data_IF_664861548597
#
_entry.id   IF_664861548597
#
_cell.length_a   1.000
_cell.length_b   1.000
_cell.length_c   1.000
_cell.angle_alpha   90.00
_cell.angle_beta   90.00
_cell.angle_gamma   90.00
#
_symmetry.space_group_name_H-M   'P 1'
#
loop_
_entity.id
_entity.type
_entity.pdbx_description
1 polymer ?
#
# COMPACT_ATOMS: atom_id res chain seq x y z
N UNK A 1 -12.35 19.28 5.12
CA UNK A 1 -12.07 18.54 3.87
C UNK A 1 -10.54 18.00 3.80
N UNK A 2 -11.03 16.47 3.36
CA UNK A 2 -9.56 15.93 3.16
C UNK A 2 -8.88 15.93 1.59
N UNK A 3 -8.07 16.80 1.49
CA UNK A 3 -7.05 16.79 0.52
C UNK A 3 -5.70 15.79 0.27
N UNK A 4 -5.73 15.03 -0.34
CA UNK A 4 -4.91 14.18 -0.21
C UNK A 4 -4.72 13.73 -1.84
N UNK A 5 -3.66 13.16 -1.92
CA UNK A 5 -3.29 12.65 -3.69
C UNK A 5 -4.06 11.73 -3.59
N UNK A 6 -4.37 11.61 -5.61
CA UNK A 6 -5.12 10.70 -6.05
C UNK A 6 -4.45 9.19 -6.20
N UNK A 7 -4.05 9.14 -5.19
CA UNK A 7 -3.50 7.74 -5.24
C UNK A 7 -3.98 6.48 -3.76
N UNK A 8 -3.82 5.24 -4.32
CA UNK A 8 -4.39 4.29 -3.09
C UNK A 8 -4.02 4.42 -1.69
N UNK A 9 -2.54 5.34 -1.79
CA UNK A 9 -2.14 5.22 -0.58
C UNK A 9 -2.30 6.89 0.42
N UNK A 10 -2.84 8.14 -1.04
CA UNK A 10 -3.81 9.38 -0.67
C UNK A 10 -4.93 8.59 -0.33
N UNK A 11 -5.55 7.22 -0.34
CA UNK A 11 -6.89 7.44 0.05
C UNK A 11 -7.25 6.48 1.48
N UNK A 12 -5.67 5.43 2.00
CA UNK A 12 -5.35 5.19 3.53
C UNK A 12 -5.08 6.14 4.27
N UNK A 13 -4.50 7.34 3.97
CA UNK A 13 -4.10 8.35 4.90
C UNK A 13 -5.63 9.35 4.76
N UNK A 14 -5.85 9.28 4.00
CA UNK A 14 -7.76 10.04 4.12
C UNK A 14 -8.42 9.04 5.78
N UNK A 15 -8.53 7.72 4.90
CA UNK A 15 -9.20 7.00 5.93
C UNK A 15 -8.61 7.31 7.60
N UNK A 16 -7.45 6.72 7.42
CA UNK A 16 -6.82 7.04 8.95
C UNK A 16 -7.04 8.31 9.60
N UNK A 17 -6.71 9.50 8.75
CA UNK A 17 -6.80 10.91 9.47
C UNK A 17 -8.62 10.78 10.16
N UNK A 18 -9.69 10.07 9.22
CA UNK A 18 -10.88 10.17 9.68
C UNK A 18 -11.19 9.41 10.98
N UNK A 19 -10.74 8.03 10.88
CA UNK A 19 -10.72 7.10 11.97
C UNK A 19 -9.66 8.20 13.31
N UNK A 20 -8.46 8.57 13.27
CA UNK A 20 -7.88 9.06 14.51
C UNK A 20 -8.62 10.32 14.77
N UNK A 21 -9.19 11.27 13.45
CA UNK A 21 -10.08 12.00 14.60
C UNK A 21 -11.44 12.45 15.01
N UNK A 22 -11.92 10.63 14.88
CA UNK A 22 -13.34 10.49 15.04
C UNK A 22 -14.22 11.73 14.96
N UNK A 23 -15.48 11.01 14.89
CA UNK A 23 -16.92 11.95 15.14
C UNK A 23 -17.70 11.63 14.06
N UNK A 24 -18.69 12.50 13.58
CA UNK A 24 -19.58 11.96 12.81
C UNK A 24 -19.03 11.51 10.88
N UNK A 25 -19.34 10.74 10.08
CA UNK A 25 -19.48 10.52 8.73
C UNK A 25 -19.31 11.89 7.60
N UNK A 26 -20.16 12.20 8.07
CA UNK A 26 -20.92 13.76 6.91
C UNK A 26 -20.42 14.34 7.70
N UNK A 27 -19.12 14.89 8.14
CA UNK A 27 -18.25 16.30 8.30
C UNK A 27 -17.00 15.99 7.65
N UNK A 28 -16.43 14.68 7.21
CA UNK A 28 -15.22 14.17 6.61
C UNK A 28 -15.58 14.06 4.89
N UNK A 29 -15.74 15.41 4.16
CA UNK A 29 -15.76 15.27 2.28
C UNK A 29 -14.10 14.97 1.94
N UNK A 30 -14.07 14.39 0.97
CA UNK A 30 -12.68 14.01 0.35
C UNK A 30 -13.25 15.02 -0.72
N UNK A 31 -11.77 15.51 -1.36
CA UNK A 31 -11.13 16.58 -2.37
C UNK A 31 -9.94 16.52 -2.75
N UNK A 32 -9.99 15.45 -4.40
CA UNK A 32 -8.92 15.50 -5.32
C UNK A 32 -8.45 16.05 -6.40
N UNK A 33 -7.82 16.48 -6.91
CA UNK A 33 -7.41 17.77 -7.62
C UNK A 33 -5.58 16.53 -8.29
N UNK A 34 -5.96 16.50 -9.66
CA UNK A 34 -5.32 15.62 -10.47
C UNK A 34 -3.69 16.71 -10.81
N UNK A 35 -3.93 18.14 -10.60
CA UNK A 35 -3.21 19.23 -10.84
C UNK A 35 -3.62 20.28 -9.77
N UNK A 36 -2.30 21.17 -9.22
CA UNK A 36 -1.65 21.87 -8.30
C UNK A 36 -2.29 23.32 -8.85
N UNK A 37 -3.40 23.41 -9.70
CA UNK A 37 -3.88 24.61 -10.30
C UNK A 37 -5.11 25.51 -9.97
N UNK A 38 -4.90 26.84 -9.78
CA UNK A 38 -6.06 27.27 -8.82
C UNK A 38 -7.42 26.83 -9.84
N UNK A 39 -7.77 26.44 -11.02
CA UNK A 39 -8.74 26.45 -11.92
C UNK A 39 -9.30 24.60 -11.38
N UNK A 40 -8.31 23.73 -10.94
CA UNK A 40 -8.57 22.40 -10.70
C UNK A 40 -8.95 22.27 -9.30
N UNK A 41 -8.47 23.24 -8.39
CA UNK A 41 -8.91 23.25 -6.98
C UNK A 41 -9.90 24.00 -7.06
N UNK A 42 -10.76 24.63 -7.42
CA UNK A 42 -11.87 25.35 -7.16
C UNK A 42 -12.58 24.34 -7.71
N UNK A 43 -12.99 23.53 -9.29
CA UNK A 43 -13.90 22.46 -9.14
C UNK A 43 -13.43 21.42 -8.67
N UNK A 44 -12.02 20.87 -7.70
CA UNK A 44 -12.50 20.18 -6.81
C UNK A 44 -13.23 19.94 -5.73
N UNK A 45 -13.36 21.50 -5.09
CA UNK A 45 -14.22 22.25 -4.36
C UNK A 45 -15.88 22.08 -4.51
N UNK A 46 -15.95 22.06 -5.45
CA UNK A 46 -17.66 21.68 -6.64
C UNK A 46 -18.12 20.84 -6.27
N UNK A 47 -17.07 19.62 -6.48
CA UNK A 47 -17.69 17.84 -6.24
C UNK A 47 -17.00 17.63 -5.45
N UNK A 48 -16.89 17.50 -3.79
CA UNK A 48 -16.31 17.30 -2.85
C UNK A 48 -17.08 15.13 -2.78
N UNK A 49 -16.30 14.45 -3.14
CA UNK A 49 -16.29 13.23 -2.93
C UNK A 49 -16.46 12.53 -2.09
N UNK A 50 -16.82 11.67 -1.65
CA UNK A 50 -16.62 10.27 -0.67
C UNK A 50 -15.31 9.42 -0.08
N UNK A 51 -15.08 8.98 1.02
CA UNK A 51 -13.85 7.97 0.84
C UNK A 51 -14.30 6.68 0.29
N UNK A 52 -13.53 6.28 -1.05
CA UNK A 52 -13.47 4.75 -0.78
C UNK A 52 -13.12 3.98 -0.15
N UNK A 53 -14.05 3.02 0.78
CA UNK A 53 -13.30 2.00 1.50
C UNK A 53 -12.60 1.12 0.59
N UNK A 54 -13.19 0.72 -0.68
CA UNK A 54 -12.20 -0.33 -1.51
C UNK A 54 -11.00 -0.25 -1.62
N UNK A 55 -10.74 0.67 -1.68
CA UNK A 55 -9.16 0.86 -2.50
C UNK A 55 -8.46 1.27 -0.65
N UNK A 56 -8.92 1.76 -0.04
CA UNK A 56 -8.35 1.58 1.53
C UNK A 56 -7.91 0.19 1.72
N UNK A 57 -8.88 -0.69 1.37
CA UNK A 57 -9.01 -2.28 1.88
C UNK A 57 -8.18 -3.30 1.04
N UNK A 58 -7.79 -2.67 -0.59
CA UNK A 58 -7.06 -2.86 -1.67
C UNK A 58 -5.33 -2.66 -0.96
N UNK A 59 -5.87 -1.55 -0.42
CA UNK A 59 -3.93 -1.32 0.39
C UNK A 59 -3.55 -1.80 1.45
N UNK A 60 -4.52 -1.80 2.11
CA UNK A 60 -4.41 -2.73 3.41
C UNK A 60 -4.12 -4.69 3.32
N UNK A 61 -4.62 -5.34 2.57
CA UNK A 61 -4.73 -6.64 1.95
C UNK A 61 -3.91 -7.62 1.31
N UNK A 62 -1.98 -6.78 2.07
CA UNK A 62 -1.22 -7.74 1.86
C UNK A 62 -0.64 -8.60 2.99
N UNK A 63 -0.65 -8.14 3.90
CA UNK A 63 -0.58 -8.61 5.07
C UNK A 63 -1.67 -9.62 6.28
N UNK A 64 -2.88 -8.95 6.35
CA UNK A 64 -3.84 -9.68 7.19
C UNK A 64 -4.36 -10.82 6.46
N UNK A 65 -4.29 -11.20 5.17
CA UNK A 65 -4.20 -12.77 4.41
C UNK A 65 -3.24 -13.49 4.90
N UNK A 66 -2.20 -12.97 5.41
CA UNK A 66 -0.97 -14.04 5.93
C UNK A 66 -0.69 -14.29 7.54
N UNK A 67 -1.13 -12.92 7.88
CA UNK A 67 -1.76 -12.73 9.79
C UNK A 67 -2.59 -14.14 10.38
N UNK A 68 -3.87 -14.39 9.35
CA UNK A 68 -4.73 -14.80 10.57
C UNK A 68 -4.19 -16.18 10.49
N UNK A 69 -2.88 -17.02 9.58
CA UNK A 69 -2.58 -18.32 9.36
C UNK A 69 -1.73 -18.96 10.39
N UNK A 70 -0.99 -17.47 11.26
CA UNK A 70 -0.28 -17.40 11.92
C UNK A 70 0.11 -17.53 13.18
N UNK A 71 -1.22 -16.99 14.56
CA UNK A 71 -1.33 -16.82 15.46
C UNK A 71 -0.45 -18.25 16.41
N UNK A 72 -0.35 -19.22 16.18
CA UNK A 72 0.43 -20.45 16.70
C UNK A 72 2.03 -20.18 16.45
N UNK A 73 2.26 -19.34 15.50
CA UNK A 73 4.01 -19.14 16.21
C UNK A 73 4.20 -18.29 16.49
N UNK A 74 6.06 -18.93 17.72
CA UNK A 74 6.52 -18.63 18.70
C UNK A 74 7.22 -17.15 18.17
N UNK A 75 7.40 -15.97 18.87
CA UNK A 75 8.14 -14.86 18.77
C UNK A 75 9.17 -15.04 18.18
N UNK A 76 9.72 -15.95 18.17
CA UNK A 76 11.32 -16.30 17.61
C UNK A 76 11.19 -16.79 16.20
N UNK A 77 10.27 -17.17 15.53
CA UNK A 77 9.62 -17.21 14.20
C UNK A 77 9.25 -15.37 13.56
N UNK A 78 8.52 -15.10 14.29
CA UNK A 78 7.99 -13.59 13.86
C UNK A 78 9.28 -12.93 13.57
N UNK A 79 10.54 -12.36 14.39
CA UNK A 79 12.13 -11.92 13.87
C UNK A 79 13.07 -13.09 12.71
N UNK A 80 12.14 -14.34 12.38
CA UNK A 80 13.42 -14.94 11.29
C UNK A 80 12.29 -14.59 10.11
N UNK A 81 10.87 -14.99 10.33
CA UNK A 81 10.17 -14.51 9.18
C UNK A 81 9.91 -13.14 8.98
N UNK A 82 10.09 -12.34 9.68
CA UNK A 82 10.26 -11.07 9.26
C UNK A 82 11.88 -10.62 8.24
N UNK A 83 12.85 -10.79 9.22
CA UNK A 83 14.28 -11.00 8.00
C UNK A 83 13.51 -11.61 6.52
N UNK A 84 13.13 -12.93 6.52
CA UNK A 84 12.72 -13.34 5.56
C UNK A 84 11.97 -12.87 4.47
N UNK A 85 10.53 -12.03 4.95
CA UNK A 85 9.67 -11.34 4.31
C UNK A 85 10.67 -9.97 3.60
N UNK A 86 11.32 -9.20 4.91
CA UNK A 86 11.92 -8.66 3.54
C UNK A 86 13.13 -8.94 2.72
N UNK A 87 13.60 -10.19 2.48
CA UNK A 87 14.80 -10.27 1.93
C UNK A 87 13.66 -11.78 0.48
N UNK A 88 12.47 -11.78 0.90
CA UNK A 88 11.74 -11.85 -0.32
C UNK A 88 11.96 -11.37 -1.65
N UNK A 89 11.43 -10.42 -1.66
CA UNK A 89 11.77 -9.44 -3.04
C UNK A 89 13.29 -9.93 -3.21
N UNK A 90 14.08 -9.87 -2.80
CA UNK A 90 15.45 -9.77 -2.91
C UNK A 90 16.33 -11.29 -3.25
N UNK A 91 15.54 -12.06 -2.93
CA UNK A 91 15.66 -13.81 -3.13
C UNK A 91 15.09 -14.12 -4.89
N UNK A 92 14.10 -13.66 -5.10
CA UNK A 92 13.69 -13.56 -6.32
C UNK A 92 14.59 -12.88 -7.87
N UNK A 93 14.86 -11.92 -6.95
CA UNK A 93 16.27 -11.18 -8.00
C UNK A 93 17.70 -11.61 -8.20
N UNK A 94 17.99 -12.27 -6.49
CA UNK A 94 19.08 -13.06 -6.88
C UNK A 94 19.05 -14.57 -7.45
N UNK A 95 17.58 -15.01 -7.23
CA UNK A 95 17.91 -16.38 -8.56
C UNK A 95 17.66 -16.39 -9.45
N UNK A 96 17.17 -14.98 -10.15
CA UNK A 96 17.31 -14.87 -11.67
C UNK A 96 18.98 -14.73 -12.12
N UNK A 97 19.62 -13.97 -11.04
CA UNK A 97 21.14 -13.70 -12.06
C UNK A 97 22.05 -14.88 -11.55
N UNK A 98 21.24 -16.20 -10.48
CA UNK A 98 22.69 -17.02 -10.30
C UNK A 98 22.19 -18.15 -11.40
N UNK A 99 20.86 -18.16 -12.03
CA UNK A 99 20.28 -18.98 -13.13
C UNK A 99 20.82 -18.67 -14.29
N UNK A 100 21.28 -17.15 -13.99
CA UNK A 100 21.71 -16.54 -15.27
C UNK A 100 23.28 -16.68 -15.66
N UNK A 101 23.95 -16.38 -14.19
CA UNK A 101 25.55 -16.98 -14.25
C UNK A 101 25.69 -18.26 -14.45
N UNK A 102 24.70 -19.34 -14.70
CA UNK A 102 25.20 -20.90 -14.56
C UNK A 102 24.95 -20.62 -16.31
N UNK A 103 23.82 -20.29 -16.71
CA UNK A 103 23.69 -20.28 -18.20
C UNK A 103 24.83 -19.31 -18.99
N UNK A 104 25.56 -18.71 -18.99
CA UNK A 104 26.94 -18.10 -19.24
C UNK A 104 27.89 -19.20 -19.17
N UNK A 105 27.88 -19.60 -18.04
CA UNK A 105 28.76 -20.74 -17.73
C UNK A 105 28.98 -22.06 -18.73
N UNK A 106 27.74 -22.72 -18.53
CA UNK A 106 27.30 -23.59 -19.42
C UNK A 106 27.28 -23.29 -21.24
N UNK A 107 27.23 -22.35 -21.56
CA UNK A 107 27.32 -21.77 -22.77
C UNK A 107 28.58 -21.94 -23.50
N UNK A 108 28.69 -22.97 -24.35
CA UNK A 108 29.75 -23.70 -25.10
C UNK A 108 29.86 -23.12 -26.32
N UNK A 109 30.60 -22.38 -27.37
CA UNK A 109 30.57 -21.32 -28.13
C UNK A 109 30.13 -21.79 -29.71
#
# INVERSE_FOLDING_TARGET
YLATDLDREGEAIAWHLREVIGGDDKRFSRVVFNEITKNAIQQAFNQPGELNINRVNAHSSPLYGSRGGLHGFSTAMEENCSRFIRWASAIRTVRLVVEREKDIKAFVP
#
